data_IF_196687672389
#
_entry.id   IF_196687672389
#
_cell.length_a   1.000
_cell.length_b   1.000
_cell.length_c   1.000
_cell.angle_alpha   90.00
_cell.angle_beta   90.00
_cell.angle_gamma   90.00
#
_symmetry.space_group_name_H-M   'P 1'
#
loop_
_entity.id
_entity.type
_entity.pdbx_description
1 polymer ?
#
# COMPACT_ATOMS: atom_id res chain seq x y z
N UNK A 1 -11.62 71.85 7.83
CA UNK A 1 -10.24 71.55 7.81
C UNK A 1 -10.73 69.87 8.64
N UNK A 2 -10.84 68.53 8.12
CA UNK A 2 -11.24 67.43 8.63
C UNK A 2 -12.19 66.71 7.34
N UNK A 3 -11.57 66.04 6.40
CA UNK A 3 -11.98 65.27 5.73
C UNK A 3 -11.13 64.50 4.72
N UNK A 4 -9.95 64.12 5.85
CA UNK A 4 -8.97 62.85 4.63
C UNK A 4 -8.44 61.43 5.62
N UNK A 5 -8.65 61.20 6.52
CA UNK A 5 -8.85 60.20 7.42
C UNK A 5 -9.58 58.88 7.17
N UNK A 6 -10.30 58.86 6.45
CA UNK A 6 -11.78 57.66 6.57
C UNK A 6 -11.24 57.17 5.54
N UNK A 7 -10.32 57.07 4.20
CA UNK A 7 -10.41 56.42 3.23
C UNK A 7 -9.43 55.51 2.49
N UNK A 8 -8.64 55.46 3.82
CA UNK A 8 -7.11 54.69 3.93
C UNK A 8 -7.31 53.32 4.72
N UNK A 9 -8.17 53.32 5.63
CA UNK A 9 -8.44 52.16 6.43
C UNK A 9 -9.22 50.95 5.71
N UNK A 10 -9.99 51.45 4.64
CA UNK A 10 -10.75 50.52 3.88
C UNK A 10 -10.37 49.61 2.69
N UNK A 11 -9.32 50.51 2.23
CA UNK A 11 -8.65 49.87 0.92
C UNK A 11 -7.76 48.34 1.51
N UNK A 12 -7.29 48.71 2.64
CA UNK A 12 -6.43 47.63 3.41
C UNK A 12 -6.78 46.81 4.21
N UNK A 13 -8.32 46.24 4.21
CA UNK A 13 -9.05 45.06 4.98
C UNK A 13 -9.38 44.33 3.28
N UNK A 14 -9.34 45.22 2.34
CA UNK A 14 -10.12 43.84 1.41
C UNK A 14 -8.99 43.25 0.74
N UNK A 15 -7.73 43.72 0.79
CA UNK A 15 -6.36 43.11 0.11
C UNK A 15 -5.97 41.64 1.08
N UNK A 16 -6.47 42.40 2.37
CA UNK A 16 -5.87 41.07 3.11
C UNK A 16 -7.06 39.91 2.98
N UNK A 17 -8.11 40.53 2.59
CA UNK A 17 -8.75 39.18 2.68
C UNK A 17 -9.34 38.72 1.59
N UNK A 18 -8.77 39.15 0.43
CA UNK A 18 -8.35 38.25 -0.88
C UNK A 18 -6.69 37.50 -0.96
N UNK A 19 -6.20 38.01 -0.32
CA UNK A 19 -4.44 37.27 0.28
C UNK A 19 -5.40 35.86 0.93
N UNK A 20 -6.28 35.51 1.71
CA UNK A 20 -6.16 34.44 2.88
C UNK A 20 -7.65 33.70 1.90
N UNK A 21 -8.26 34.37 0.90
CA UNK A 21 -9.18 33.47 -0.22
C UNK A 21 -8.26 32.50 -0.62
N UNK A 22 -6.97 32.75 -1.00
CA UNK A 22 -5.85 32.23 -1.86
C UNK A 22 -5.29 30.70 -1.37
N UNK A 23 -5.59 30.69 0.13
CA UNK A 23 -4.87 29.92 0.90
C UNK A 23 -5.39 28.51 1.03
N UNK A 24 -6.23 28.36 0.45
CA UNK A 24 -7.42 27.33 0.80
C UNK A 24 -7.60 26.70 -0.67
N UNK A 25 -6.46 26.44 -1.28
CA UNK A 25 -6.48 24.90 -2.56
C UNK A 25 -6.76 23.82 -1.77
N UNK A 26 -7.93 22.77 -1.90
CA UNK A 26 -7.45 21.66 -0.97
C UNK A 26 -6.75 20.76 -1.24
N UNK A 27 -5.35 20.65 -0.65
CA UNK A 27 -4.22 19.87 -0.61
C UNK A 27 -4.55 18.41 -1.19
N UNK A 28 -6.17 17.97 -1.39
CA UNK A 28 -6.57 17.02 -1.85
C UNK A 28 -6.51 16.59 -3.24
N UNK A 29 -6.08 17.77 -4.10
CA UNK A 29 -6.19 17.82 -5.53
C UNK A 29 -5.53 17.03 -6.41
N UNK A 30 -3.59 17.09 -5.67
CA UNK A 30 -2.89 16.61 -5.90
C UNK A 30 -2.19 14.67 -6.01
N UNK A 31 -3.25 13.85 -6.23
CA UNK A 31 -3.43 12.86 -6.53
C UNK A 31 -3.56 12.30 -7.39
N UNK A 32 -3.97 12.96 -8.24
CA UNK A 32 -3.70 12.05 -9.28
C UNK A 32 -2.80 11.62 -10.28
N UNK A 33 -2.72 10.29 -10.35
CA UNK A 33 -1.30 9.62 -10.86
C UNK A 33 -1.24 10.39 -11.97
N UNK A 34 -0.22 11.31 -12.39
CA UNK A 34 0.13 11.71 -13.31
C UNK A 34 0.40 11.11 -14.25
N UNK A 35 -0.11 10.38 -15.44
CA UNK A 35 0.50 9.51 -16.48
C UNK A 35 1.33 10.19 -17.33
N UNK A 36 2.34 9.28 -17.04
CA UNK A 36 3.47 10.06 -18.35
C UNK A 36 3.31 9.33 -19.53
N UNK A 37 3.30 10.54 -20.64
CA UNK A 37 2.80 9.92 -21.56
C UNK A 37 3.47 9.02 -22.44
N UNK A 38 3.35 8.25 -23.44
CA UNK A 38 3.42 7.06 -23.77
C UNK A 38 5.08 7.02 -24.01
N UNK A 39 5.22 5.90 -23.32
CA UNK A 39 6.58 5.74 -23.18
C UNK A 39 7.46 5.15 -24.78
N UNK A 40 8.07 5.89 -25.06
CA UNK A 40 8.99 5.26 -26.35
C UNK A 40 9.66 4.70 -26.26
N UNK A 41 9.88 3.31 -26.00
CA UNK A 41 10.65 2.31 -26.17
C UNK A 41 12.12 2.66 -26.84
N UNK A 42 13.01 2.95 -26.03
CA UNK A 42 14.44 2.83 -26.90
C UNK A 42 15.23 1.89 -26.58
N UNK A 43 14.74 -0.07 -26.02
CA UNK A 43 15.37 -0.59 -25.64
C UNK A 43 15.21 -1.47 -26.72
N UNK A 44 16.22 -2.82 -26.80
CA UNK A 44 15.28 -3.87 -27.80
C UNK A 44 14.52 -5.05 -26.95
N UNK A 45 13.40 -4.51 -27.20
CA UNK A 45 12.71 -6.14 -26.28
C UNK A 45 12.96 -7.53 -27.17
N UNK A 46 13.10 -8.19 -26.45
CA UNK A 46 12.38 -9.87 -27.25
C UNK A 46 11.35 -8.93 -29.01
N UNK A 47 11.82 -9.88 -29.57
CA UNK A 47 11.01 -9.97 -31.02
C UNK A 47 9.44 -10.14 -30.60
N UNK A 48 8.84 -11.24 -30.29
CA UNK A 48 7.37 -11.58 -29.62
C UNK A 48 6.80 -10.21 -28.98
N UNK A 49 7.39 -9.36 -28.45
CA UNK A 49 7.20 -7.89 -27.66
C UNK A 49 7.14 -6.95 -28.39
N UNK A 50 7.23 -7.12 -29.53
CA UNK A 50 7.67 -5.58 -30.42
C UNK A 50 6.53 -5.68 -31.01
N UNK A 51 5.95 -4.32 -31.16
CA UNK A 51 4.67 -3.62 -31.61
C UNK A 51 3.24 -4.13 -30.59
N UNK A 52 3.78 -4.57 -29.33
CA UNK A 52 2.74 -5.12 -28.17
C UNK A 52 2.22 -3.35 -27.40
N UNK A 53 1.48 -2.83 -27.71
CA UNK A 53 1.48 -1.19 -26.88
C UNK A 53 1.37 -1.39 -25.26
N UNK A 54 2.47 -1.15 -24.80
CA UNK A 54 2.16 -1.38 -23.03
C UNK A 54 1.62 -0.15 -22.29
N UNK A 55 1.11 -0.41 -21.43
CA UNK A 55 0.90 0.98 -20.11
C UNK A 55 2.00 0.90 -19.28
N UNK A 56 2.55 1.87 -18.67
CA UNK A 56 3.13 2.32 -17.72
C UNK A 56 2.57 1.50 -16.23
N UNK A 57 2.57 0.57 -15.57
CA UNK A 57 1.61 0.22 -14.56
C UNK A 57 2.32 1.38 -13.56
N UNK A 58 3.63 1.34 -13.12
CA UNK A 58 4.08 1.99 -11.96
C UNK A 58 4.90 3.48 -12.93
N UNK A 59 4.48 4.24 -12.16
CA UNK A 59 4.74 5.73 -12.38
C UNK A 59 5.95 6.28 -11.91
N UNK A 60 6.83 7.26 -11.83
CA UNK A 60 7.90 7.28 -10.89
C UNK A 60 7.21 9.14 -10.22
N UNK A 61 7.24 8.68 -9.51
CA UNK A 61 7.11 9.95 -8.16
C UNK A 61 7.96 10.53 -6.83
N UNK A 62 9.04 11.36 -7.34
CA UNK A 62 10.13 11.48 -7.24
C UNK A 62 11.03 10.17 -6.47
N UNK A 63 11.24 9.84 -5.21
CA UNK A 63 11.66 8.47 -4.82
C UNK A 63 11.59 7.28 -5.34
N UNK A 64 10.03 7.91 -5.57
CA UNK A 64 9.06 6.46 -5.37
C UNK A 64 8.39 5.86 -6.55
N UNK A 65 8.24 4.88 -6.86
CA UNK A 65 7.38 4.09 -7.71
C UNK A 65 6.07 4.01 -7.48
N UNK A 66 4.82 4.54 -8.17
CA UNK A 66 3.93 4.63 -7.56
C UNK A 66 2.46 3.61 -8.84
N UNK A 67 1.50 2.66 -7.88
CA UNK A 67 0.88 2.02 -9.15
C UNK A 67 -0.84 2.28 -8.61
N UNK A 68 -1.53 2.79 -9.28
CA UNK A 68 -2.43 2.59 -8.59
C UNK A 68 -4.25 1.87 -9.07
N UNK A 69 -4.64 1.07 -8.55
CA UNK A 69 -5.92 0.08 -8.95
C UNK A 69 -4.96 -1.62 -9.54
N UNK A 70 -3.55 -1.38 -9.33
CA UNK A 70 -2.87 -2.54 -9.77
C UNK A 70 -3.41 -4.06 -9.39
N UNK A 71 -3.11 -4.74 -9.96
CA UNK A 71 -3.80 -6.13 -10.00
C UNK A 71 -2.79 -7.60 -9.99
N UNK A 72 -1.54 -6.87 -10.09
CA UNK A 72 -0.86 -7.75 -10.03
C UNK A 72 0.34 -8.64 -8.52
N UNK A 73 0.44 -9.77 -8.38
CA UNK A 73 0.36 -10.50 -7.36
C UNK A 73 2.17 -10.52 -7.35
N UNK A 74 3.01 -10.53 -6.04
CA UNK A 74 4.18 -10.17 -5.94
C UNK A 74 5.19 -9.64 -6.80
N UNK A 75 4.73 -8.29 -6.76
CA UNK A 75 5.55 -7.59 -7.68
C UNK A 75 6.85 -6.92 -7.72
N UNK A 76 7.57 -6.81 -6.00
CA UNK A 76 8.41 -6.61 -5.55
C UNK A 76 8.55 -7.24 -3.89
N UNK A 77 9.64 -7.94 -3.91
CA UNK A 77 10.57 -8.31 -3.01
C UNK A 77 11.37 -7.46 -1.73
N UNK A 78 11.00 -7.29 -0.54
CA UNK A 78 11.93 -6.80 0.60
C UNK A 78 12.71 -7.68 1.04
N UNK A 79 13.66 -7.06 1.67
CA UNK A 79 14.58 -7.75 2.20
C UNK A 79 15.03 -7.03 3.19
N UNK A 80 15.79 -7.76 4.18
CA UNK A 80 15.97 -7.28 5.56
C UNK A 80 17.58 -7.62 6.19
N UNK A 81 17.11 -9.06 5.96
CA UNK A 81 18.50 -9.56 6.83
C UNK A 81 19.47 -10.10 5.20
N UNK A 82 20.43 -10.78 5.70
CA UNK A 82 21.21 -11.40 5.19
C UNK A 82 21.09 -13.04 5.00
N UNK A 83 19.80 -13.10 5.56
CA UNK A 83 19.46 -14.30 5.34
C UNK A 83 18.33 -14.84 4.03
N UNK A 84 17.82 -15.88 3.52
CA UNK A 84 17.09 -15.69 2.02
C UNK A 84 16.08 -15.39 2.01
N UNK A 85 15.76 -15.09 3.90
CA UNK A 85 14.04 -14.53 4.04
C UNK A 85 13.56 -13.27 3.04
N UNK A 86 12.49 -13.42 2.75
CA UNK A 86 11.90 -11.72 1.93
C UNK A 86 10.64 -12.07 1.95
N UNK A 87 9.91 -10.78 2.28
CA UNK A 87 8.35 -10.62 2.19
C UNK A 87 8.27 -10.32 0.76
N UNK A 88 7.56 -11.10 0.01
CA UNK A 88 6.58 -10.42 -1.20
C UNK A 88 5.49 -10.09 -1.07
N UNK A 89 5.87 -8.54 -2.28
CA UNK A 89 4.45 -7.59 -1.86
C UNK A 89 3.90 -7.56 -3.39
N UNK A 90 2.72 -7.38 -3.49
CA UNK A 90 1.67 -6.81 -4.75
C UNK A 90 1.45 -5.73 -4.63
N UNK A 91 0.73 -5.45 -5.84
CA UNK A 91 0.05 -4.14 -6.22
C UNK A 91 -1.10 -3.52 -5.22
N UNK A 92 -1.80 -4.42 -4.68
CA UNK A 92 -2.43 -4.29 -3.54
C UNK A 92 -2.32 -5.26 -2.07
N UNK A 93 -2.59 -4.93 -0.90
CA UNK A 93 -2.38 -5.46 0.09
C UNK A 93 -2.48 -6.75 0.32
N UNK A 94 -1.15 -7.82 -0.28
CA UNK A 94 -1.44 -9.58 -0.54
C UNK A 94 0.08 -9.38 -0.40
N UNK A 95 0.39 -10.49 0.66
CA UNK A 95 1.74 -10.63 1.54
C UNK A 95 2.16 -12.21 1.03
N UNK A 96 3.71 -12.71 0.80
CA UNK A 96 3.98 -13.78 1.14
C UNK A 96 5.56 -13.84 1.55
N UNK A 97 5.40 -14.70 2.31
CA UNK A 97 7.53 -15.24 3.03
C UNK A 97 7.99 -16.00 2.06
N UNK A 98 8.93 -15.98 2.18
CA UNK A 98 9.99 -16.89 1.27
C UNK A 98 11.02 -17.54 2.55
N UNK A 99 11.03 -19.04 3.09
CA UNK A 99 11.85 -18.97 3.95
C UNK A 99 12.90 -19.78 3.71
N UNK A 100 14.18 -20.32 3.33
CA UNK A 100 14.40 -21.66 3.21
C UNK A 100 13.68 -22.67 2.28
N UNK A 101 13.55 -22.37 1.29
CA UNK A 101 12.57 -22.87 -0.09
C UNK A 101 10.90 -23.50 0.69
N UNK A 102 10.56 -22.58 1.39
CA UNK A 102 9.11 -22.59 2.24
C UNK A 102 8.27 -21.01 1.78
N UNK A 103 7.05 -21.45 1.71
CA UNK A 103 6.32 -19.93 1.39
C UNK A 103 5.05 -19.88 2.51
N UNK A 104 4.70 -19.27 2.86
CA UNK A 104 3.51 -18.59 3.75
C UNK A 104 3.34 -17.52 3.44
N UNK A 105 2.00 -17.26 4.07
CA UNK A 105 1.30 -15.45 3.96
C UNK A 105 0.75 -15.04 4.94
N UNK A 106 0.39 -13.60 4.98
CA UNK A 106 -0.41 -13.02 6.25
C UNK A 106 -1.19 -11.90 5.23
N UNK A 107 -2.73 -12.13 5.37
CA UNK A 107 -3.54 -11.39 5.21
C UNK A 107 -4.47 -10.40 6.10
N UNK A 108 -5.11 -9.43 5.51
CA UNK A 108 -5.57 -8.27 6.33
C UNK A 108 -6.72 -8.19 5.88
N UNK A 109 -8.09 -8.01 6.94
CA UNK A 109 -9.30 -7.49 6.81
C UNK A 109 -9.65 -6.28 7.60
N UNK A 110 -10.52 -5.40 7.27
CA UNK A 110 -11.38 -4.46 8.01
C UNK A 110 -12.69 -4.78 8.39
N UNK A 111 -13.20 -4.89 9.67
CA UNK A 111 -13.94 -5.31 10.10
C UNK A 111 -14.83 -3.96 10.31
N UNK A 112 -16.07 -3.57 10.25
CA UNK A 112 -16.62 -2.88 10.38
C UNK A 112 -17.45 -3.40 11.95
N UNK A 113 -18.25 -1.81 12.43
CA UNK A 113 -19.20 -2.18 13.93
C UNK A 113 -20.42 -3.18 13.49
N UNK A 114 -20.91 -3.06 12.42
CA UNK A 114 -22.20 -3.67 11.89
C UNK A 114 -21.70 -5.26 11.08
N UNK A 115 -20.62 -5.90 11.35
CA UNK A 115 -20.50 -6.96 11.04
C UNK A 115 -19.49 -7.06 9.40
N UNK A 116 -19.47 -5.74 8.84
CA UNK A 116 -18.94 -5.66 7.36
C UNK A 116 -17.64 -6.23 7.90
N UNK A 117 -16.98 -7.07 6.89
CA UNK A 117 -15.51 -7.43 6.47
C UNK A 117 -15.26 -6.90 5.17
N UNK A 118 -14.19 -6.68 4.92
CA UNK A 118 -13.48 -6.20 4.00
C UNK A 118 -12.43 -6.94 3.90
N UNK A 119 -11.72 -7.10 2.77
CA UNK A 119 -10.49 -7.75 2.39
C UNK A 119 -9.38 -6.70 2.22
N UNK A 120 -8.30 -6.46 2.42
CA UNK A 120 -7.54 -5.07 2.00
C UNK A 120 -7.35 -4.86 0.53
N UNK A 121 -7.31 -5.99 0.14
CA UNK A 121 -6.67 -6.49 -1.48
C UNK A 121 -7.88 -5.86 -2.69
N UNK A 122 -9.21 -6.05 -1.56
CA UNK A 122 -10.45 -5.23 -2.33
C UNK A 122 -11.35 -4.10 -1.71
N UNK A 123 -10.34 -3.16 -1.76
CA UNK A 123 -10.80 -1.74 -1.41
C UNK A 123 -10.97 -1.09 -2.65
N UNK A 124 -11.89 -0.46 -2.58
CA UNK A 124 -12.52 0.42 -3.92
C UNK A 124 -11.42 1.34 -4.19
N UNK A 125 -10.49 1.50 -3.78
CA UNK A 125 -9.36 2.51 -3.82
C UNK A 125 -7.85 2.15 -3.39
N UNK A 126 -6.94 1.77 -4.26
CA UNK A 126 -5.28 1.53 -3.52
C UNK A 126 -4.21 1.88 -4.47
N UNK A 127 -3.81 2.91 -3.90
CA UNK A 127 -2.53 3.35 -4.29
C UNK A 127 -1.16 2.95 -3.75
N UNK A 128 -0.29 2.10 -4.57
CA UNK A 128 0.86 1.51 -3.94
C UNK A 128 1.89 2.32 -4.29
N UNK A 129 3.18 2.64 -3.50
CA UNK A 129 4.38 3.38 -3.47
C UNK A 129 5.52 2.24 -3.06
N UNK A 130 6.00 2.03 -4.21
CA UNK A 130 7.96 1.12 -3.74
C UNK A 130 8.55 2.52 -3.75
N UNK A 131 9.36 1.97 -2.59
CA UNK A 131 11.06 2.79 -2.31
C UNK A 131 11.79 1.74 -2.01
N UNK A 132 13.03 1.94 -1.54
CA UNK A 132 13.78 0.79 -1.94
C UNK A 132 13.38 0.34 -0.33
N UNK A 133 13.64 -1.24 -0.46
CA UNK A 133 13.07 -1.87 0.71
C UNK A 133 12.02 -1.39 1.42
N UNK A 134 10.85 -0.62 1.00
CA UNK A 134 9.87 -0.42 1.51
C UNK A 134 8.45 -0.36 0.59
N UNK A 135 7.40 -1.05 1.05
CA UNK A 135 6.10 -0.98 0.22
C UNK A 135 5.44 -0.05 1.25
N UNK A 136 4.50 0.81 0.73
CA UNK A 136 3.16 1.78 0.85
C UNK A 136 2.58 2.04 0.26
N UNK A 137 1.05 1.24 1.07
CA UNK A 137 -0.43 1.39 0.49
C UNK A 137 -1.12 2.51 1.28
N UNK A 138 -2.20 3.20 0.53
CA UNK A 138 -2.90 4.18 0.64
C UNK A 138 -4.21 3.42 0.09
N UNK A 139 -5.00 3.20 0.96
CA UNK A 139 -6.12 2.37 0.96
C UNK A 139 -7.46 3.21 1.09
N UNK A 140 -8.68 3.64 0.28
CA UNK A 140 -10.19 3.79 0.76
C UNK A 140 -10.65 3.35 0.52
N UNK A 141 -12.34 2.96 0.83
CA UNK A 141 -13.40 1.94 0.22
C UNK A 141 -14.58 2.98 0.94
N UNK A 142 -15.72 3.07 -0.12
CA UNK A 142 -17.14 3.56 0.27
C UNK A 142 -17.73 2.98 1.52
N UNK A 143 -16.96 1.83 2.05
CA UNK A 143 -17.67 1.29 3.05
C UNK A 143 -17.12 2.13 4.19
N UNK A 144 -16.18 2.90 4.74
CA UNK A 144 -15.46 3.20 5.43
C UNK A 144 -15.99 4.98 5.28
N UNK A 145 -16.36 5.68 4.59
CA UNK A 145 -16.86 6.60 4.13
C UNK A 145 -15.74 7.66 3.86
N UNK A 146 -15.13 8.79 4.84
CA UNK A 146 -14.08 9.22 4.58
C UNK A 146 -12.68 8.46 5.07
N UNK A 147 -13.32 7.04 5.82
CA UNK A 147 -11.98 6.73 6.18
C UNK A 147 -10.73 6.45 5.20
N UNK A 148 -9.35 6.46 5.90
CA UNK A 148 -8.31 5.83 4.83
C UNK A 148 -7.70 5.34 5.74
N UNK A 149 -7.06 4.26 5.01
CA UNK A 149 -5.55 3.31 5.95
C UNK A 149 -4.63 3.76 4.85
N UNK A 150 -3.37 3.80 6.13
CA UNK A 150 -2.27 3.48 5.07
C UNK A 150 -1.64 2.63 5.90
N UNK A 151 -0.97 1.47 5.02
CA UNK A 151 0.11 0.63 5.30
C UNK A 151 1.68 0.58 4.59
N UNK A 152 2.09 0.39 5.96
CA UNK A 152 4.00 0.47 5.15
C UNK A 152 4.69 -0.48 5.99
N UNK A 153 5.25 -1.31 5.00
CA UNK A 153 5.92 -2.45 5.22
C UNK A 153 7.02 -2.70 5.19
N UNK A 154 8.06 -3.38 5.62
CA UNK A 154 8.97 -3.89 5.97
C UNK A 154 9.12 -5.44 6.18
N UNK A 155 10.90 -5.59 5.46
CA UNK A 155 11.36 -6.84 6.44
C UNK A 155 12.47 -6.26 6.87
N UNK A 156 12.23 -7.24 8.21
CA UNK A 156 13.37 -7.01 9.68
C UNK A 156 14.98 -7.35 9.36
N UNK A 157 15.61 -6.31 10.01
CA UNK A 157 16.95 -6.51 9.55
C UNK A 157 17.74 -7.48 10.10
N UNK A 158 17.25 -7.68 11.56
CA UNK A 158 17.89 -8.43 12.54
C UNK A 158 17.47 -9.86 12.68
N UNK A 159 15.97 -10.41 12.08
CA UNK A 159 15.41 -11.46 12.14
C UNK A 159 14.67 -11.57 11.16
N UNK A 160 15.06 -13.01 10.86
CA UNK A 160 13.35 -13.44 9.65
C UNK A 160 12.19 -13.07 9.67
N UNK A 161 11.50 -11.92 9.20
CA UNK A 161 10.38 -11.50 9.61
C UNK A 161 9.99 -10.01 9.26
N UNK A 162 8.88 -9.32 9.15
CA UNK A 162 8.44 -8.14 8.92
C UNK A 162 7.70 -7.24 9.67
N UNK A 163 7.58 -5.90 9.28
CA UNK A 163 6.99 -5.22 10.42
C UNK A 163 5.90 -4.32 9.35
N UNK A 164 4.46 -4.66 9.74
CA UNK A 164 3.71 -3.35 9.34
C UNK A 164 3.27 -2.31 9.99
N UNK A 165 3.21 -1.23 10.00
CA UNK A 165 2.65 0.20 10.38
C UNK A 165 1.19 0.07 9.42
N UNK A 166 0.10 0.20 10.19
CA UNK A 166 -1.43 0.74 9.91
C UNK A 166 -1.06 2.18 10.95
N UNK A 167 -1.73 3.22 9.49
CA UNK A 167 -1.96 4.39 10.21
C UNK A 167 -3.26 4.92 9.88
N UNK A 168 -4.22 4.81 10.81
CA UNK A 168 -6.04 5.17 10.00
C UNK A 168 -5.86 6.52 10.17
N UNK A 169 -6.81 7.33 9.33
CA UNK A 169 -7.64 8.26 9.40
C UNK A 169 -8.65 8.60 9.23
N UNK A 170 -9.53 8.95 10.11
CA UNK A 170 -11.08 9.19 9.69
C UNK A 170 -11.86 7.78 9.85
N UNK A 171 -11.33 6.88 10.50
CA UNK A 171 -12.12 5.46 9.96
C UNK A 171 -12.98 5.24 10.87
N UNK A 172 -14.13 4.23 10.69
CA UNK A 172 -15.66 4.18 11.19
C UNK A 172 -15.15 4.07 12.92
N UNK A 173 -15.71 4.44 13.47
CA UNK A 173 -15.34 3.95 15.17
C UNK A 173 -15.91 2.84 15.52
N UNK A 174 -15.00 1.94 16.23
CA UNK A 174 -14.68 0.61 16.23
C UNK A 174 -14.92 -0.31 15.12
N UNK A 175 -13.78 0.51 14.17
CA UNK A 175 -13.43 -0.29 12.91
C UNK A 175 -12.37 -1.29 13.25
N UNK A 176 -12.15 -2.57 13.30
CA UNK A 176 -10.79 -3.29 13.39
C UNK A 176 -9.97 -4.19 12.47
N UNK A 177 -8.75 -4.04 12.55
CA UNK A 177 -7.99 -4.75 11.48
C UNK A 177 -7.54 -6.55 11.83
N UNK A 178 -8.37 -7.06 11.35
CA UNK A 178 -8.03 -8.38 11.62
C UNK A 178 -7.24 -9.04 10.67
N UNK A 179 -6.29 -10.00 11.50
CA UNK A 179 -5.31 -10.35 10.21
C UNK A 179 -4.75 -11.90 10.50
N UNK A 180 -4.78 -12.52 9.40
CA UNK A 180 -4.06 -14.11 9.76
C UNK A 180 -3.05 -14.29 8.89
N UNK A 181 -2.32 -15.18 9.37
CA UNK A 181 -1.03 -15.41 9.54
C UNK A 181 -0.72 -16.83 9.46
N UNK A 182 -0.13 -17.74 8.06
CA UNK A 182 0.04 -18.84 8.27
C UNK A 182 0.05 -19.75 6.63
N UNK A 183 -0.36 -20.54 6.12
CA UNK A 183 -0.21 -21.15 4.61
C UNK A 183 1.23 -22.36 5.12
N UNK A 184 2.20 -22.02 5.74
CA UNK A 184 3.02 -23.05 5.10
C UNK A 184 2.70 -24.54 4.93
N UNK A 185 2.46 -24.56 3.81
CA UNK A 185 1.67 -25.79 3.17
C UNK A 185 2.93 -27.19 2.99
N UNK A 186 4.20 -26.78 3.73
CA UNK A 186 4.84 -27.75 3.89
C UNK A 186 5.88 -28.32 2.21
N UNK A 187 5.38 -27.59 1.15
CA UNK A 187 5.82 -27.68 -0.06
C UNK A 187 6.64 -26.64 -0.21
N UNK A 188 7.93 -27.65 -0.50
CA UNK A 188 9.12 -26.86 -1.05
C UNK A 188 8.83 -25.74 -2.43
N UNK A 189 9.68 -24.66 -2.53
CA UNK A 189 9.27 -23.67 -3.68
C UNK A 189 10.31 -24.57 -4.63
N UNK A 190 10.42 -24.48 -5.84
CA UNK A 190 11.46 -24.90 -6.87
C UNK A 190 11.96 -23.20 -7.33
N UNK A 191 13.24 -23.41 -7.71
CA UNK A 191 14.25 -22.17 -7.65
C UNK A 191 14.24 -21.30 -6.45
N UNK A 192 14.38 -22.08 -5.71
CA UNK A 192 14.55 -20.95 -4.60
C UNK A 192 13.12 -19.85 -4.34
N UNK A 193 11.93 -20.19 -4.58
CA UNK A 193 10.55 -19.48 -4.81
C UNK A 193 10.49 -18.38 -5.63
N UNK A 194 11.22 -18.60 -7.10
CA UNK A 194 11.00 -17.78 -8.29
C UNK A 194 9.52 -17.70 -8.37
N UNK A 195 8.53 -16.62 -7.95
CA UNK A 195 7.20 -16.85 -8.29
C UNK A 195 6.63 -16.19 -9.55
N UNK A 196 7.66 -16.58 -10.64
CA UNK A 196 7.03 -16.64 -11.86
C UNK A 196 7.34 -18.46 -12.36
N UNK A 197 7.36 -19.15 -11.45
CA UNK A 197 7.19 -20.53 -11.71
C UNK A 197 6.79 -21.60 -10.99
N UNK A 198 6.83 -20.93 -9.60
CA UNK A 198 6.14 -21.44 -8.47
C UNK A 198 4.63 -21.23 -8.43
N UNK A 199 3.73 -22.35 -8.18
CA UNK A 199 2.10 -21.70 -8.19
C UNK A 199 1.71 -21.08 -7.16
N UNK A 200 0.65 -20.24 -7.51
CA UNK A 200 0.07 -19.47 -6.69
C UNK A 200 -0.32 -19.95 -5.43
N UNK A 201 -0.67 -21.47 -4.99
CA UNK A 201 -1.38 -21.85 -3.69
C UNK A 201 0.38 -22.31 -3.10
N UNK A 202 1.01 -22.20 -3.43
CA UNK A 202 2.45 -22.35 -2.47
C UNK A 202 2.53 -20.80 -1.29
N UNK A 203 2.18 -19.94 -1.92
CA UNK A 203 1.80 -18.73 -1.36
C UNK A 203 0.28 -18.08 -0.72
N UNK A 204 -0.55 -18.70 -1.35
CA UNK A 204 -2.16 -18.25 -0.47
C UNK A 204 -1.99 -19.62 0.67
N UNK A 205 -2.72 -18.95 1.64
CA UNK A 205 -3.81 -20.05 2.62
C UNK A 205 -4.56 -21.11 2.55
N UNK A 206 -4.67 -22.13 2.22
CA UNK A 206 -5.39 -23.00 1.86
C UNK A 206 -6.77 -22.71 3.13
N UNK A 207 -7.88 -22.92 3.06
CA UNK A 207 -8.68 -23.34 4.30
C UNK A 207 -8.37 -23.90 5.37
N UNK A 208 -7.44 -24.96 5.14
CA UNK A 208 -6.94 -26.00 5.96
C UNK A 208 -5.48 -25.93 6.32
N UNK A 209 -5.20 -24.84 6.14
CA UNK A 209 -3.66 -24.23 6.54
C UNK A 209 -3.35 -24.99 7.92
N UNK A 210 -3.02 -25.90 8.47
CA UNK A 210 -2.27 -25.91 9.71
C UNK A 210 -1.46 -24.75 10.07
N UNK A 211 -1.14 -24.47 10.99
CA UNK A 211 -0.79 -23.32 11.94
C UNK A 211 -1.08 -21.76 11.83
N UNK A 212 -2.35 -21.66 10.91
CA UNK A 212 -3.10 -20.19 11.02
C UNK A 212 -3.06 -19.78 12.86
N UNK A 213 -2.56 -18.72 12.86
CA UNK A 213 -2.19 -17.62 13.80
C UNK A 213 -3.16 -16.19 13.04
N UNK A 214 -4.26 -16.05 13.85
CA UNK A 214 -5.20 -15.04 14.00
C UNK A 214 -4.91 -13.86 15.06
N UNK A 215 -5.58 -12.63 14.60
CA UNK A 215 -5.73 -11.43 15.47
C UNK A 215 -6.25 -9.87 15.06
N UNK A 216 -6.33 -9.40 16.49
CA UNK A 216 -6.99 -8.44 16.00
C UNK A 216 -6.41 -7.01 16.49
N UNK A 217 -6.45 -5.90 15.93
CA UNK A 217 -5.72 -4.83 16.19
C UNK A 217 -7.05 -3.53 16.26
N UNK A 218 -7.16 -2.38 17.24
CA UNK A 218 -8.20 -1.36 16.99
C UNK A 218 -7.78 -0.50 16.08
N UNK A 219 -8.37 0.11 15.12
CA UNK A 219 -7.89 0.96 13.50
C UNK A 219 -8.61 2.36 14.26
N UNK A 220 -8.32 2.82 15.53
CA UNK A 220 -8.63 4.13 16.22
C UNK A 220 -7.61 5.33 16.12
N UNK A 221 -6.28 4.13 16.29
CA UNK A 221 -5.16 4.95 16.24
C UNK A 221 -4.04 4.05 15.69
N UNK A 222 -3.14 4.92 15.27
CA UNK A 222 -1.90 4.14 14.63
C UNK A 222 -1.48 3.06 15.19
N UNK A 223 -0.92 1.63 14.87
CA UNK A 223 -0.83 0.25 15.27
C UNK A 223 0.20 -0.52 14.34
N UNK A 224 1.05 -1.06 15.20
CA UNK A 224 1.88 -2.23 14.61
C UNK A 224 1.93 -3.34 14.55
N UNK A 225 1.95 -4.12 13.65
CA UNK A 225 2.42 -5.76 13.69
C UNK A 225 3.77 -6.14 13.45
N UNK A 226 4.40 -6.98 13.98
CA UNK A 226 5.63 -7.58 13.56
C UNK A 226 5.26 -9.36 14.00
N UNK A 227 5.77 -9.74 13.26
CA UNK A 227 5.88 -10.86 12.59
C UNK A 227 6.96 -11.65 12.14
N UNK A 228 7.47 -12.44 12.81
CA UNK A 228 8.81 -13.08 12.63
C UNK A 228 8.64 -14.80 12.19
N UNK A 229 9.15 -15.44 11.88
CA UNK A 229 9.38 -16.95 11.51
C UNK A 229 9.53 -17.35 12.72
N UNK A 230 9.14 -18.22 13.15
CA UNK A 230 9.26 -19.04 14.45
C UNK A 230 9.83 -20.66 13.82
#
# INVERSE_FOLDING_TARGET
MSYFHLNLILKGKLTVCCLLMLSVIPLNAQREAKQIGDFKESISLNEHLRGTKRTLQYCPDGDEFVCVNGKNRYTRALYGSHSPFRVETSDRPVFAFYNNGRGGNISFKVILRDGTELALDRTGYCESRYSAGKRTYYLTDPSWGKGELRISVLALADMDGAIWRFSPSNMPKGAILRWQHGGATGKRLSRNGDMGVDPADCFELPAEATDLVTGELALQKEVYLVRGEV
#
